data_IF_102515650151
#
_entry.id   IF_102515650151
#
_cell.length_a   1.000
_cell.length_b   1.000
_cell.length_c   1.000
_cell.angle_alpha   90.00
_cell.angle_beta   90.00
_cell.angle_gamma   90.00
#
_symmetry.space_group_name_H-M   'P 1'
#
loop_
_entity.id
_entity.type
_entity.pdbx_description
1 polymer ?
#
# COMPACT_ATOMS: atom_id res chain seq x y z
N UNK A 1 15.17 10.68 19.32
CA UNK A 1 13.44 10.71 20.48
C UNK A 1 13.04 10.96 18.83
N UNK A 2 12.91 12.21 18.23
CA UNK A 2 12.14 12.40 17.43
C UNK A 2 12.03 11.84 16.17
N UNK A 3 13.20 11.29 15.77
CA UNK A 3 13.15 10.67 13.97
C UNK A 3 12.23 9.99 13.69
N UNK A 4 11.46 9.01 14.73
CA UNK A 4 10.87 8.71 14.01
C UNK A 4 9.43 9.36 13.62
N UNK A 5 8.79 10.10 14.48
CA UNK A 5 8.03 11.66 14.27
C UNK A 5 8.70 12.16 13.18
N UNK A 6 9.90 13.26 12.82
CA UNK A 6 10.16 13.78 11.81
C UNK A 6 10.04 12.95 10.62
N UNK A 7 10.58 11.42 10.81
CA UNK A 7 10.23 11.25 9.43
C UNK A 7 8.58 10.83 8.94
N UNK A 8 7.96 10.70 10.23
CA UNK A 8 6.83 10.24 9.33
C UNK A 8 5.79 11.82 9.42
N UNK A 9 6.19 13.26 10.08
CA UNK A 9 5.40 14.59 10.14
C UNK A 9 6.41 15.48 8.52
N UNK A 10 7.94 14.96 8.48
CA UNK A 10 8.80 15.43 6.96
C UNK A 10 8.23 14.81 6.26
N UNK A 11 8.18 13.54 5.93
CA UNK A 11 8.38 12.78 4.45
C UNK A 11 6.77 12.72 3.82
N UNK A 12 5.50 12.74 4.86
CA UNK A 12 4.21 13.00 4.23
C UNK A 12 3.46 13.96 4.45
N UNK A 13 3.99 14.99 5.65
CA UNK A 13 3.53 16.21 5.43
C UNK A 13 1.79 16.05 6.04
N UNK A 14 1.75 15.09 6.83
CA UNK A 14 0.49 14.91 7.07
C UNK A 14 -0.25 15.70 7.99
N UNK A 15 -1.22 16.37 8.19
CA UNK A 15 -1.97 16.86 9.27
C UNK A 15 -2.23 16.49 10.52
N UNK A 16 -1.13 16.52 11.15
CA UNK A 16 -1.17 15.41 12.42
C UNK A 16 -1.76 16.36 13.14
N UNK A 17 -3.28 15.88 13.77
CA UNK A 17 -3.30 17.18 15.22
C UNK A 17 -2.16 16.46 16.56
N UNK A 18 -1.89 17.51 16.85
CA UNK A 18 -1.46 17.16 18.06
C UNK A 18 -1.96 17.66 19.83
N UNK A 19 -2.27 16.88 20.28
CA UNK A 19 -3.38 17.62 21.72
C UNK A 19 -2.02 18.31 22.46
N UNK A 20 -2.46 19.44 22.57
CA UNK A 20 -1.70 20.44 24.08
C UNK A 20 -1.41 19.32 25.27
N UNK A 21 -2.05 18.46 25.22
CA UNK A 21 -1.67 17.63 26.41
C UNK A 21 -0.66 16.57 26.16
N UNK A 22 0.14 16.59 24.84
CA UNK A 22 1.38 15.76 24.81
C UNK A 22 0.84 14.35 23.88
N UNK A 23 -0.51 13.98 23.43
CA UNK A 23 -0.53 13.04 22.89
C UNK A 23 -0.95 12.88 21.65
N UNK A 24 -0.96 12.35 20.64
CA UNK A 24 -1.29 12.26 18.99
C UNK A 24 -2.80 11.75 19.15
N UNK A 25 -3.64 13.10 18.17
CA UNK A 25 -5.53 12.20 18.43
C UNK A 25 -5.40 11.08 18.12
N UNK A 26 -6.47 10.47 18.28
CA UNK A 26 -6.94 9.00 18.09
C UNK A 26 -7.50 8.81 16.25
N UNK A 27 -7.62 10.05 16.01
CA UNK A 27 -7.99 10.66 14.47
C UNK A 27 -6.75 10.31 13.55
N UNK A 28 -5.47 11.11 14.49
CA UNK A 28 -4.37 11.21 13.73
C UNK A 28 -3.86 10.37 14.08
N UNK A 29 -3.81 9.11 14.44
CA UNK A 29 -3.22 8.26 14.58
C UNK A 29 -3.77 6.91 13.11
N UNK A 30 -4.91 7.06 13.27
CA UNK A 30 -5.93 6.02 12.14
C UNK A 30 -5.50 6.35 11.16
N UNK A 31 -5.44 8.02 10.67
CA UNK A 31 -5.35 8.31 9.49
C UNK A 31 -3.63 7.92 9.04
N UNK A 32 -2.42 8.36 10.39
CA UNK A 32 -1.26 7.84 9.97
C UNK A 32 -0.87 6.34 9.51
N UNK A 33 -1.84 5.69 10.24
CA UNK A 33 -1.74 3.87 9.89
C UNK A 33 -1.93 3.85 8.25
N UNK A 34 -3.01 4.55 7.77
CA UNK A 34 -3.81 4.39 6.93
C UNK A 34 -2.79 4.55 5.45
N UNK A 35 -2.05 6.39 5.97
CA UNK A 35 -1.23 6.08 4.34
C UNK A 35 -0.14 5.62 4.79
N UNK A 36 0.49 5.14 5.67
CA UNK A 36 1.36 4.47 6.21
C UNK A 36 1.21 3.01 5.21
N UNK A 37 0.03 2.23 4.77
CA UNK A 37 -0.14 1.29 4.42
C UNK A 37 -0.06 1.65 2.78
N UNK A 38 -0.60 2.57 2.34
CA UNK A 38 -0.95 3.18 1.30
C UNK A 38 0.57 3.42 0.85
N UNK A 39 1.37 4.17 1.51
CA UNK A 39 3.05 4.26 1.09
C UNK A 39 3.84 2.94 0.74
N UNK A 40 3.81 2.16 1.86
CA UNK A 40 4.01 0.94 1.79
C UNK A 40 3.67 -0.67 0.48
N UNK A 41 2.70 -0.63 0.01
CA UNK A 41 1.98 -0.87 -1.23
C UNK A 41 2.24 -0.42 -1.89
N UNK A 42 3.05 1.34 -2.09
CA UNK A 42 2.68 1.73 -3.23
C UNK A 42 4.20 1.76 -3.70
N UNK A 43 5.28 1.25 -2.60
CA UNK A 43 6.32 1.02 -3.15
C UNK A 43 6.96 -0.27 -3.72
N UNK A 44 7.64 0.05 -4.22
CA UNK A 44 8.34 -1.10 -4.97
C UNK A 44 9.46 -1.64 -4.24
N UNK A 45 9.94 -3.12 -3.93
CA UNK A 45 11.34 -2.98 -3.39
C UNK A 45 12.51 -2.66 -4.32
N UNK A 46 13.43 -2.13 -3.72
CA UNK A 46 14.34 -1.10 -4.28
C UNK A 46 14.23 0.06 -4.59
N UNK A 47 13.31 0.65 -5.16
CA UNK A 47 12.76 1.65 -4.93
C UNK A 47 13.46 2.79 -4.37
N UNK A 48 13.77 2.93 -3.27
CA UNK A 48 14.45 3.71 -2.34
C UNK A 48 15.72 3.03 -1.92
N UNK A 49 16.67 4.58 -2.18
CA UNK A 49 17.81 4.14 -2.03
C UNK A 49 18.64 3.56 -0.49
N UNK A 50 17.84 4.12 0.21
CA UNK A 50 18.68 3.61 1.92
C UNK A 50 17.49 2.71 2.55
N UNK A 51 16.46 2.37 1.68
CA UNK A 51 15.57 0.58 2.04
C UNK A 51 15.38 0.22 0.78
N UNK A 52 16.18 -0.43 0.58
CA UNK A 52 15.84 -1.28 -0.81
C UNK A 52 15.21 -2.48 -0.59
N UNK A 53 14.89 -2.96 0.42
CA UNK A 53 13.90 -3.78 1.13
C UNK A 53 12.91 -3.48 1.10
N UNK A 54 12.29 -1.95 1.49
CA UNK A 54 11.49 -1.64 1.91
C UNK A 54 10.08 -1.56 0.81
N UNK A 55 9.06 -2.20 0.78
CA UNK A 55 8.42 -2.32 -0.27
C UNK A 55 7.45 -2.81 -0.25
N UNK A 56 6.70 -3.58 -1.14
CA UNK A 56 5.67 -4.60 -1.36
C UNK A 56 5.83 -5.18 -3.04
N UNK A 57 6.10 -6.30 -2.85
CA UNK A 57 6.08 -7.55 -3.65
C UNK A 57 4.66 -7.75 -4.79
N UNK A 58 3.77 -6.81 -4.37
CA UNK A 58 2.79 -6.70 -5.48
C UNK A 58 2.86 -6.30 -6.72
N UNK A 59 4.01 -5.61 -6.81
CA UNK A 59 4.87 -5.28 -7.97
C UNK A 59 5.31 -5.69 -9.32
N UNK A 60 5.93 -7.13 -8.69
CA UNK A 60 6.39 -8.23 -9.22
C UNK A 60 4.99 -8.64 -9.74
N UNK A 61 4.02 -8.73 -9.67
CA UNK A 61 2.94 -9.19 -10.11
C UNK A 61 2.13 -8.18 -11.36
N UNK A 62 2.71 -6.91 -11.95
CA UNK A 62 2.06 -5.77 -12.72
C UNK A 62 2.07 -7.00 -14.02
N UNK A 63 2.47 -7.39 -14.52
CA UNK A 63 2.28 -8.13 -15.94
C UNK A 63 2.08 -9.39 -15.91
N UNK A 64 1.30 -9.93 -14.74
CA UNK A 64 0.60 -11.24 -14.38
C UNK A 64 -0.70 -11.24 -14.79
N UNK A 65 -1.26 -12.61 -15.68
CA UNK A 65 -2.45 -12.43 -15.80
C UNK A 65 -3.66 -12.12 -15.11
N UNK A 66 -4.72 -11.62 -15.26
CA UNK A 66 -5.70 -11.35 -13.70
C UNK A 66 -6.55 -12.83 -13.53
N UNK A 67 -6.23 -13.40 -12.72
CA UNK A 67 -7.01 -15.08 -12.62
C UNK A 67 -6.71 -14.97 -10.47
N UNK A 68 -6.93 -16.20 -10.78
CA UNK A 68 -7.28 -16.17 -8.93
C UNK A 68 -6.00 -16.36 -8.36
N UNK A 69 -4.90 -17.14 -8.99
CA UNK A 69 -3.64 -17.04 -8.24
C UNK A 69 -3.04 -16.10 -8.25
N UNK A 70 -3.06 -15.21 -9.08
CA UNK A 70 -2.46 -13.72 -9.10
C UNK A 70 -3.32 -12.79 -8.00
N UNK A 71 -4.86 -13.27 -7.83
CA UNK A 71 -5.27 -12.31 -6.76
C UNK A 71 -5.07 -12.81 -5.68
N UNK A 72 -4.31 -14.20 -5.36
CA UNK A 72 -3.73 -14.61 -3.90
C UNK A 72 -2.46 -14.35 -3.98
N UNK A 73 -1.19 -14.38 -4.66
CA UNK A 73 -0.64 -13.73 -4.14
C UNK A 73 -0.15 -12.33 -4.13
N UNK A 74 -1.44 -11.22 -4.65
CA UNK A 74 -1.48 -10.24 -4.99
C UNK A 74 -1.78 -9.85 -2.83
N UNK A 75 -2.74 -10.69 -2.28
CA UNK A 75 -3.17 -10.66 -1.15
C UNK A 75 -2.16 -11.11 -0.41
N UNK A 76 -1.09 -12.20 -0.70
CA UNK A 76 -0.57 -12.52 0.46
C UNK A 76 0.42 -11.42 0.56
N UNK A 77 1.38 -11.15 -0.59
CA UNK A 77 2.25 -9.97 -0.82
C UNK A 77 2.27 -8.59 -0.17
N UNK A 78 0.82 -8.13 -0.01
CA UNK A 78 0.44 -6.96 0.69
C UNK A 78 0.11 -7.12 2.10
N UNK A 79 -0.41 -8.25 2.43
CA UNK A 79 -0.19 -8.94 3.70
C UNK A 79 0.72 -8.81 4.55
N UNK A 80 2.11 -9.57 3.89
CA UNK A 80 3.57 -9.67 3.92
C UNK A 80 4.54 -8.43 4.40
N UNK A 81 3.87 -7.57 3.63
CA UNK A 81 4.74 -6.24 3.53
C UNK A 81 4.03 -5.51 4.55
N UNK A 82 2.41 -5.44 4.80
CA UNK A 82 1.94 -4.58 6.00
C UNK A 82 2.65 -5.04 7.12
N UNK A 83 2.53 -6.57 7.30
CA UNK A 83 2.92 -7.00 8.85
C UNK A 83 4.24 -6.77 9.16
N UNK A 84 5.38 -6.21 7.65
CA UNK A 84 6.62 -6.12 8.13
C UNK A 84 7.29 -5.17 8.42
N UNK A 85 6.23 -3.92 8.34
CA UNK A 85 6.79 -2.62 7.45
C UNK A 85 5.96 -1.87 8.37
N UNK A 86 4.74 -2.24 8.95
CA UNK A 86 3.79 -1.22 9.38
C UNK A 86 3.54 -1.99 11.53
N UNK A 87 4.36 -2.14 12.30
CA UNK A 87 4.30 -2.59 13.85
C UNK A 87 2.80 -2.59 14.53
N UNK A 88 2.32 -1.45 14.10
CA UNK A 88 1.38 -0.63 15.15
C UNK A 88 -0.52 -1.85 14.60
N UNK A 89 0.06 -2.47 13.63
CA UNK A 89 -1.25 -3.59 13.09
C UNK A 89 -0.97 -4.53 13.83
N UNK A 90 -2.52 -4.85 14.94
CA UNK A 90 -2.71 -5.93 15.32
C UNK A 90 -2.84 -7.47 14.94
N UNK A 91 -4.22 -6.90 13.83
CA UNK A 91 -5.09 -7.95 13.18
C UNK A 91 -4.85 -7.71 11.88
N UNK A 92 -4.89 -8.23 11.01
CA UNK A 92 -4.25 -8.13 9.24
C UNK A 92 -5.24 -9.07 8.95
N UNK A 93 -6.42 -8.40 7.40
CA UNK A 93 -6.79 -9.99 6.39
C UNK A 93 -6.38 -9.08 5.11
N UNK A 94 -6.09 -9.11 4.26
CA UNK A 94 -5.90 -8.83 2.61
C UNK A 94 -6.77 -9.94 1.89
N UNK A 95 -7.77 -9.39 0.92
CA UNK A 95 -8.15 -9.82 -0.34
C UNK A 95 -8.24 -9.11 -1.31
N UNK A 96 -7.91 -10.13 -2.44
CA UNK A 96 -7.68 -9.25 -3.73
C UNK A 96 -8.92 -10.25 -5.07
N UNK A 97 -9.31 -9.07 -4.93
CA UNK A 97 -10.44 -9.77 -6.03
C UNK A 97 -10.09 -8.38 -7.41
N UNK A 98 -10.69 -9.20 -8.30
CA UNK A 98 -10.80 -8.53 -9.95
C UNK A 98 -11.89 -7.45 -9.56
N UNK A 99 -11.43 -6.26 -9.87
CA UNK A 99 -12.50 -5.21 -10.70
C UNK A 99 -13.32 -5.52 -11.41
N UNK A 100 -15.05 -5.31 -11.27
CA UNK A 100 -15.91 -5.68 -12.03
C UNK A 100 -16.13 -4.81 -13.42
N UNK A 101 -15.44 -3.57 -13.91
CA UNK A 101 -15.52 -2.75 -14.65
C UNK A 101 -14.60 -2.84 -15.00
N UNK A 102 -13.17 -3.31 -14.75
CA UNK A 102 -11.64 -2.45 -15.40
C UNK A 102 -10.54 -3.89 -15.15
N UNK A 103 -10.93 -5.04 -16.13
CA UNK A 103 -10.25 -6.08 -16.09
C UNK A 103 -8.88 -6.00 -15.86
N UNK A 104 -8.18 -4.87 -16.01
CA UNK A 104 -6.54 -4.89 -15.55
C UNK A 104 -6.69 -4.74 -14.24
N UNK A 105 -7.71 -4.00 -13.10
CA UNK A 105 -7.80 -3.53 -11.73
C UNK A 105 -7.52 -4.85 -10.83
N UNK A 106 -7.14 -4.73 -10.06
CA UNK A 106 -6.91 -5.58 -8.72
C UNK A 106 -7.66 -4.48 -7.62
N UNK A 107 -8.73 -4.74 -6.86
CA UNK A 107 -9.03 -4.13 -5.55
C UNK A 107 -8.13 -5.04 -4.58
N UNK A 108 -7.25 -4.70 -4.00
CA UNK A 108 -7.04 -5.47 -2.98
C UNK A 108 -7.66 -4.87 -1.48
N UNK A 109 -8.64 -5.41 -1.04
CA UNK A 109 -8.88 -5.28 0.37
C UNK A 109 -8.46 -5.55 1.85
N UNK A 110 -8.03 -4.62 2.70
CA UNK A 110 -7.36 -4.84 3.63
C UNK A 110 -8.42 -4.14 4.94
N UNK A 111 -8.39 -5.22 5.87
CA UNK A 111 -8.92 -5.48 7.00
C UNK A 111 -8.04 -5.22 8.09
N UNK A 112 -7.98 -4.15 9.11
CA UNK A 112 -6.71 -4.28 10.28
C UNK A 112 -7.33 -3.83 11.37
N UNK A 113 -6.67 -4.00 12.14
CA UNK A 113 -7.35 -3.61 13.89
C UNK A 113 -5.61 -2.69 14.02
N UNK A 114 -6.21 -1.44 14.29
CA UNK A 114 -4.79 -0.99 15.24
C UNK A 114 -4.81 -1.58 16.93
N UNK A 115 -3.62 -1.65 16.87
CA UNK A 115 -2.63 -2.17 18.67
C UNK A 115 -3.46 -1.38 18.86
N UNK A 116 -4.11 -1.66 20.08
CA UNK A 116 -4.52 -0.81 21.40
C UNK A 116 -6.32 -0.48 21.25
N UNK A 117 -6.49 -0.77 20.17
CA UNK A 117 -7.93 -0.50 19.48
C UNK A 117 -8.96 -1.27 19.12
N UNK A 118 -9.99 -1.32 19.17
CA UNK A 118 -10.76 -2.66 19.05
C UNK A 118 -11.66 -2.65 17.98
N UNK A 119 -11.70 -1.66 16.95
CA UNK A 119 -12.42 -1.14 15.89
C UNK A 119 -11.53 -1.56 14.81
N UNK A 120 -12.07 -2.22 13.56
CA UNK A 120 -11.87 -3.14 12.79
C UNK A 120 -12.07 -1.79 11.54
N UNK A 121 -10.65 -1.97 10.32
CA UNK A 121 -11.03 -0.61 9.59
C UNK A 121 -10.29 -1.15 8.11
N UNK A 122 -11.40 -0.80 7.58
CA UNK A 122 -11.33 -1.54 6.23
C UNK A 122 -10.48 -0.49 5.03
N UNK A 123 -10.01 -0.51 4.47
CA UNK A 123 -8.93 0.19 2.76
C UNK A 123 -9.36 -0.62 1.70
N UNK A 124 -9.43 0.30 0.79
CA UNK A 124 -8.72 -0.58 -0.61
C UNK A 124 -7.53 -0.02 -1.53
N UNK A 125 -6.90 -0.85 -1.59
CA UNK A 125 -5.42 -0.56 -2.81
C UNK A 125 -5.99 -0.93 -3.91
N UNK A 126 -6.21 0.02 -4.76
CA UNK A 126 -6.31 -0.37 -6.73
C UNK A 126 -5.07 -0.82 -6.59
N UNK A 127 -4.64 -2.04 -7.84
CA UNK A 127 -3.30 -2.34 -7.97
C UNK A 127 -3.74 -2.63 -9.43
N UNK A 128 -2.85 -1.63 -10.67
CA UNK A 128 -3.37 -2.08 -12.22
C UNK A 128 -2.06 -3.07 -12.64
N UNK A 129 -2.82 -4.19 -13.63
CA UNK A 129 -1.91 -5.01 -14.02
C UNK A 129 -1.66 -4.35 -15.86
N UNK A 130 -0.76 -4.63 -15.88
CA UNK A 130 -0.38 -3.82 -17.48
C UNK A 130 0.04 -5.38 -18.12
N UNK A 131 -0.27 -5.27 -19.90
CA UNK A 131 -0.24 -6.00 -20.59
C UNK A 131 1.22 -5.95 -21.37
N UNK A 132 2.02 -6.82 -21.79
CA UNK A 132 3.64 -6.53 -22.29
C UNK A 132 2.91 -5.32 -24.04
N UNK A 133 1.71 -5.78 -24.10
CA UNK A 133 1.41 -4.96 -25.75
C UNK A 133 1.24 -3.85 -25.13
N UNK A 134 0.54 -3.25 -24.31
CA UNK A 134 0.58 -1.44 -23.61
C UNK A 134 1.73 -1.33 -23.83
N UNK A 135 2.99 -1.90 -23.25
CA UNK A 135 4.32 -1.02 -23.73
C UNK A 135 4.91 -0.60 -24.80
N UNK A 136 4.48 -1.99 -25.72
CA UNK A 136 4.72 -1.82 -27.36
C UNK A 136 4.20 -0.51 -27.97
N UNK A 137 2.64 -0.14 -27.76
CA UNK A 137 2.12 0.81 -27.98
C UNK A 137 2.62 1.92 -27.89
N UNK A 138 2.63 1.85 -26.59
CA UNK A 138 3.25 3.54 -26.08
C UNK A 138 4.28 3.56 -26.61
N UNK A 139 5.21 3.32 -26.88
CA UNK A 139 6.88 3.21 -27.73
C UNK A 139 6.71 3.66 -29.02
N UNK A 140 5.61 2.65 -30.11
CA UNK A 140 5.42 2.87 -30.85
C UNK A 140 4.79 3.94 -31.61
N UNK A 141 3.57 4.41 -30.68
CA UNK A 141 3.21 6.53 -30.69
C UNK A 141 3.70 7.43 -30.45
N UNK A 142 5.22 6.96 -29.51
CA UNK A 142 5.75 7.83 -29.93
C UNK A 142 6.97 8.23 -30.66
N UNK A 143 6.79 6.79 -31.35
CA UNK A 143 8.16 6.73 -33.13
C UNK A 143 7.37 7.33 -34.03
N UNK A 144 5.86 7.24 -33.87
CA UNK A 144 5.12 7.31 -35.33
C UNK A 144 4.53 9.28 -35.03
N UNK A 145 5.37 9.80 -34.73
CA UNK A 145 4.92 11.29 -35.13
C UNK A 145 5.59 11.44 -36.17
#
# INVERSE_FOLDING_TARGET
MSNERDFLGKGLRFPVSINLNGGVSTSALEENVRQSIFIILGTAPGERIYRPDFGCRIHDLMFAPNNDVTSVRAAYYCEEAIYKYEPRIEKLVCRALPHADQPNRLDVRIEYVIAGKNDKRNLVFPFYLRNEDDEGSSSNGANGA
#
